data_IF_308334275022
#
_entry.id   IF_308334275022
#
_cell.length_a   1.000
_cell.length_b   1.000
_cell.length_c   1.000
_cell.angle_alpha   90.00
_cell.angle_beta   90.00
_cell.angle_gamma   90.00
#
_symmetry.space_group_name_H-M   'P 1'
#
loop_
_entity.id
_entity.type
_entity.pdbx_description
1 polymer ?
#
# COMPACT_ATOMS: atom_id res chain seq x y z
N UNK A 1 -19.27 11.94 15.23
CA UNK A 1 -18.17 11.26 14.08
C UNK A 1 -18.75 9.79 13.57
N UNK A 2 -18.85 10.01 11.82
CA UNK A 2 -19.38 8.71 11.54
C UNK A 2 -18.19 8.32 11.13
N UNK A 3 -18.16 6.92 11.11
CA UNK A 3 -17.04 6.18 10.65
C UNK A 3 -16.95 6.03 9.25
N UNK A 4 -15.80 6.54 8.96
CA UNK A 4 -15.63 6.12 7.55
C UNK A 4 -15.46 4.42 6.72
N UNK A 5 -16.79 4.61 5.96
CA UNK A 5 -17.33 3.55 5.40
C UNK A 5 -16.04 3.35 4.20
N UNK A 6 -15.61 1.89 4.35
CA UNK A 6 -15.13 1.35 3.46
C UNK A 6 -15.54 1.89 1.66
N UNK A 7 -14.31 3.03 1.33
CA UNK A 7 -14.61 3.67 -0.39
C UNK A 7 -13.50 2.46 -1.22
N UNK A 8 -13.56 1.56 -1.63
CA UNK A 8 -12.66 0.48 -2.62
C UNK A 8 -11.83 1.62 -4.02
N UNK A 9 -13.07 2.29 -4.68
CA UNK A 9 -12.90 3.42 -5.42
C UNK A 9 -11.85 4.51 -4.78
N UNK A 10 -12.02 5.08 -4.10
CA UNK A 10 -10.97 5.99 -3.33
C UNK A 10 -9.90 5.06 -3.22
N UNK A 11 -9.43 4.29 -2.48
CA UNK A 11 -8.64 4.03 -1.49
C UNK A 11 -7.33 3.46 -3.03
N UNK A 12 -8.27 2.79 -4.09
CA UNK A 12 -7.16 2.79 -5.25
C UNK A 12 -7.24 3.96 -6.05
N UNK A 13 -7.31 4.73 -5.95
CA UNK A 13 -7.20 5.82 -6.43
C UNK A 13 -5.69 6.97 -5.33
N UNK A 14 -6.11 6.72 -4.00
CA UNK A 14 -4.81 7.61 -3.33
C UNK A 14 -3.64 6.40 -3.43
N UNK A 15 -3.95 5.49 -3.61
CA UNK A 15 -3.11 3.98 -3.64
C UNK A 15 -1.78 4.52 -4.81
N UNK A 16 -2.52 4.58 -6.05
CA UNK A 16 -2.45 5.20 -7.57
C UNK A 16 -1.67 6.70 -7.58
N UNK A 17 -2.42 7.47 -6.72
CA UNK A 17 -1.75 8.47 -6.77
C UNK A 17 -0.39 8.67 -5.72
N UNK A 18 -0.42 8.05 -4.29
CA UNK A 18 0.76 7.91 -3.98
C UNK A 18 2.19 7.45 -4.11
N UNK A 19 1.39 6.09 -5.08
CA UNK A 19 2.50 5.47 -5.37
C UNK A 19 3.68 6.70 -6.38
N UNK A 20 2.80 6.82 -7.48
CA UNK A 20 3.67 8.48 -8.31
C UNK A 20 4.25 9.15 -7.84
N UNK A 21 3.13 9.50 -6.59
CA UNK A 21 3.91 10.84 -5.72
C UNK A 21 5.38 10.68 -5.37
N UNK A 22 5.18 9.45 -4.66
CA UNK A 22 6.38 8.71 -4.21
C UNK A 22 7.36 8.64 -5.01
N UNK A 23 7.47 8.24 -5.79
CA UNK A 23 8.20 7.97 -7.24
C UNK A 23 8.96 9.67 -7.85
N UNK A 24 8.13 10.30 -8.19
CA UNK A 24 8.37 11.31 -8.61
C UNK A 24 9.32 12.32 -7.74
N UNK A 25 9.38 12.16 -6.17
CA UNK A 25 9.66 12.59 -5.33
C UNK A 25 11.13 12.05 -5.20
N UNK A 26 11.39 10.78 -5.27
CA UNK A 26 12.64 10.61 -5.14
C UNK A 26 13.46 10.38 -6.47
N UNK A 27 12.41 10.75 -7.39
CA UNK A 27 13.27 11.14 -8.87
C UNK A 27 13.74 12.81 -8.98
N UNK A 28 12.55 13.67 -8.03
CA UNK A 28 13.06 14.81 -8.11
C UNK A 28 13.59 15.62 -7.22
N UNK A 29 14.07 14.90 -5.94
CA UNK A 29 14.68 15.45 -4.66
C UNK A 29 16.14 14.98 -4.35
N UNK A 30 16.73 15.83 -4.72
CA UNK A 30 18.43 15.57 -4.55
C UNK A 30 18.81 15.29 -2.65
N UNK A 31 18.09 15.67 -2.51
CA UNK A 31 18.12 15.00 -0.71
C UNK A 31 17.79 13.80 -0.80
N UNK A 32 16.54 13.53 -1.04
CA UNK A 32 16.24 11.57 -1.24
C UNK A 32 17.20 11.03 -2.14
N UNK A 33 17.19 11.13 -3.13
CA UNK A 33 18.52 10.66 -3.83
C UNK A 33 19.62 10.24 -3.35
N UNK A 34 20.06 11.19 -2.46
CA UNK A 34 21.60 10.84 -1.74
C UNK A 34 21.03 10.33 -0.62
N UNK A 35 20.21 10.26 -0.23
CA UNK A 35 19.75 9.40 1.04
C UNK A 35 19.56 7.92 0.43
N UNK A 36 18.86 7.87 -0.54
CA UNK A 36 18.71 6.77 -1.19
C UNK A 36 20.31 5.80 -1.73
N UNK A 37 21.49 7.02 -2.52
CA UNK A 37 22.29 6.48 -3.04
C UNK A 37 23.61 6.15 -1.19
N UNK A 38 23.23 6.52 0.11
CA UNK A 38 23.82 6.22 0.82
C UNK A 38 23.65 5.42 1.47
N UNK A 39 22.28 4.47 1.10
CA UNK A 39 22.31 3.17 1.81
C UNK A 39 21.26 3.91 2.74
N UNK A 40 20.91 4.66 2.85
CA UNK A 40 20.25 4.84 4.19
C UNK A 40 18.91 4.41 3.94
N UNK A 41 18.15 3.21 4.68
CA UNK A 41 16.65 3.16 4.74
C UNK A 41 15.43 4.07 4.68
N UNK A 42 15.61 5.27 3.84
CA UNK A 42 13.89 5.40 3.77
C UNK A 42 13.08 5.52 4.22
N UNK A 43 12.67 5.85 5.03
CA UNK A 43 11.04 5.94 5.37
C UNK A 43 10.31 6.56 5.11
N UNK A 44 8.83 5.72 4.62
CA UNK A 44 8.08 6.42 4.21
C UNK A 44 7.19 7.41 4.53
N UNK A 45 7.38 7.63 6.21
CA UNK A 45 7.19 8.29 6.77
C UNK A 45 7.51 10.08 6.70
N UNK A 46 9.23 10.43 6.18
CA UNK A 46 9.98 11.27 5.63
C UNK A 46 9.87 11.56 4.47
N UNK A 47 9.18 10.46 4.17
CA UNK A 47 9.16 10.93 2.37
C UNK A 47 7.64 11.89 2.18
N UNK A 48 6.79 11.45 3.04
CA UNK A 48 5.18 11.80 3.18
C UNK A 48 5.37 13.32 3.77
N UNK A 49 6.53 14.01 4.68
CA UNK A 49 7.34 14.94 5.83
C UNK A 49 7.31 15.73 4.31
N UNK A 50 8.17 15.85 3.43
CA UNK A 50 8.29 16.59 2.62
C UNK A 50 7.61 16.95 1.44
N UNK A 51 6.02 16.14 1.14
CA UNK A 51 5.04 16.56 0.42
C UNK A 51 3.90 17.68 1.09
N UNK A 52 3.27 18.30 0.34
CA UNK A 52 2.71 19.18 0.39
C UNK A 52 1.50 18.92 1.49
N UNK A 53 1.16 19.86 2.52
CA UNK A 53 -0.28 19.58 3.55
C UNK A 53 -1.32 19.07 2.84
N UNK A 54 -1.76 19.13 1.88
CA UNK A 54 -2.98 19.08 1.54
C UNK A 54 -2.65 17.22 0.99
N UNK A 55 -1.50 16.85 0.95
CA UNK A 55 -0.59 15.64 0.34
C UNK A 55 -0.72 14.56 2.18
N UNK A 56 -0.16 15.27 2.74
CA UNK A 56 -0.18 14.82 4.02
C UNK A 56 -1.80 14.71 4.52
N UNK A 57 -2.57 15.46 4.30
CA UNK A 57 -4.01 14.91 4.82
C UNK A 57 -4.98 14.03 3.66
N UNK A 58 -4.44 13.93 2.56
CA UNK A 58 -5.01 12.44 1.71
C UNK A 58 -4.03 11.34 2.28
N UNK A 59 -3.31 11.79 2.73
CA UNK A 59 -2.66 10.33 2.90
C UNK A 59 -2.93 9.76 4.72
N UNK A 60 -3.65 10.86 5.67
CA UNK A 60 -4.06 10.15 6.82
C UNK A 60 -5.22 9.66 6.28
N UNK A 61 -6.05 10.24 5.38
CA UNK A 61 -7.60 9.01 4.43
C UNK A 61 -7.12 8.11 4.29
N UNK A 62 -6.05 8.15 3.51
CA UNK A 62 -5.82 6.51 3.24
C UNK A 62 -5.38 5.50 4.01
N UNK A 63 -4.34 5.96 5.22
CA UNK A 63 -4.26 5.21 6.43
C UNK A 63 -5.61 4.89 6.78
N UNK A 64 -6.78 5.55 7.41
CA UNK A 64 -7.87 5.38 7.40
C UNK A 64 -8.57 4.38 6.99
N UNK A 65 -8.62 4.24 5.71
CA UNK A 65 -8.97 3.81 4.51
C UNK A 65 -8.22 1.80 4.84
N UNK A 66 -6.90 1.62 4.60
CA UNK A 66 -5.84 1.27 4.68
C UNK A 66 -6.38 0.06 6.00
N UNK A 67 -6.35 0.67 7.21
CA UNK A 67 -6.93 0.14 8.44
C UNK A 67 -8.29 -0.16 8.21
N UNK A 68 -8.59 0.12 7.78
CA UNK A 68 -10.43 -0.60 7.35
C UNK A 68 -10.21 -1.44 6.52
N UNK A 69 -9.30 -1.75 5.26
CA UNK A 69 -9.44 -2.76 4.77
C UNK A 69 -8.51 -3.81 5.18
N UNK A 70 -7.69 -3.22 6.18
CA UNK A 70 -6.43 -4.33 6.59
C UNK A 70 -7.65 -5.48 8.26
N UNK A 71 -8.81 -4.65 8.40
CA UNK A 71 -9.60 -5.42 9.86
C UNK A 71 -10.36 -5.76 8.93
N UNK A 72 -10.59 -5.50 7.81
CA UNK A 72 -12.11 -6.54 6.93
C UNK A 72 -10.98 -8.09 6.02
N UNK A 73 -9.83 -7.62 5.72
CA UNK A 73 -9.44 -8.59 5.70
C UNK A 73 -9.09 -9.63 7.02
N UNK A 74 -8.28 -9.50 7.82
CA UNK A 74 -8.41 -10.49 8.79
C UNK A 74 -9.71 -10.88 9.16
N UNK A 75 -10.78 -10.16 9.29
CA UNK A 75 -12.04 -10.68 9.60
C UNK A 75 -12.27 -12.13 9.12
N UNK A 76 -11.88 -11.29 7.19
CA UNK A 76 -12.56 -12.31 6.10
C UNK A 76 -11.97 -13.52 6.24
N UNK A 77 -10.10 -13.50 7.27
CA UNK A 77 -9.35 -14.54 7.00
C UNK A 77 -9.40 -15.96 8.21
N UNK A 78 -10.06 -15.24 9.37
CA UNK A 78 -10.89 -15.45 10.37
C UNK A 78 -11.90 -16.21 10.03
N UNK A 79 -12.68 -15.92 9.41
CA UNK A 79 -14.35 -16.64 8.87
C UNK A 79 -13.49 -17.76 7.90
N UNK A 80 -12.50 -18.00 7.72
CA UNK A 80 -12.21 -18.87 6.71
C UNK A 80 -12.72 -18.40 5.36
N UNK A 81 -13.14 -17.53 4.65
CA UNK A 81 -13.53 -16.54 3.50
C UNK A 81 -12.04 -16.17 2.40
N UNK A 82 -11.24 -15.80 3.27
CA UNK A 82 -10.26 -15.84 2.57
C UNK A 82 -9.15 -16.35 2.54
N UNK A 83 -8.12 -16.33 1.01
CA UNK A 83 -7.15 -17.05 0.29
C UNK A 83 -5.98 -17.73 2.12
N UNK A 84 -5.81 -19.13 1.42
CA UNK A 84 -4.82 -19.05 2.42
C UNK A 84 -3.43 -18.31 2.45
N UNK A 85 -2.80 -17.71 3.41
CA UNK A 85 -1.92 -16.63 3.80
C UNK A 85 -0.44 -17.73 3.27
N UNK A 86 -0.05 -17.25 2.11
CA UNK A 86 1.07 -18.22 2.19
C UNK A 86 2.14 -17.18 2.54
N UNK A 87 3.28 -17.92 3.63
CA UNK A 87 4.04 -16.91 4.02
C UNK A 87 5.40 -16.63 3.46
N UNK A 88 5.19 -16.41 2.00
CA UNK A 88 5.70 -16.02 0.77
C UNK A 88 5.43 -14.51 0.47
N UNK A 89 4.12 -14.53 0.28
CA UNK A 89 3.73 -13.38 -0.56
C UNK A 89 2.34 -12.62 0.54
N UNK A 90 2.07 -12.39 1.61
CA UNK A 90 1.32 -11.61 2.35
C UNK A 90 0.15 -11.69 2.02
N UNK A 91 -0.82 -10.94 2.47
CA UNK A 91 -2.28 -10.74 2.25
C UNK A 91 -2.83 -10.96 0.55
N UNK A 92 -2.03 -10.44 -0.35
CA UNK A 92 -2.00 -10.08 -1.80
C UNK A 92 -1.86 -11.48 -2.31
N UNK A 93 -3.06 -11.89 -2.58
CA UNK A 93 -3.01 -12.80 -3.33
C UNK A 93 -4.90 -12.39 -3.81
N UNK A 94 -4.93 -12.35 -4.44
CA UNK A 94 -6.79 -12.49 -5.39
C UNK A 94 -6.96 -13.82 -5.66
N UNK A 95 -7.99 -14.51 -5.13
CA UNK A 95 -7.99 -15.89 -5.62
C UNK A 95 -8.55 -15.96 -6.98
N UNK A 96 -7.55 -15.78 -8.23
CA UNK A 96 -7.69 -16.19 -9.27
C UNK A 96 -8.07 -17.60 -9.74
N UNK A 97 -9.43 -17.92 -9.79
CA UNK A 97 -10.07 -18.98 -10.08
C UNK A 97 -9.27 -19.81 -10.91
N UNK A 98 -9.05 -20.84 -10.72
CA UNK A 98 -7.95 -21.53 -11.39
C UNK A 98 -8.18 -22.18 -13.00
N UNK A 99 -6.73 -21.69 -13.48
CA UNK A 99 -6.41 -22.80 -14.85
C UNK A 99 -4.94 -22.96 -14.87
N UNK A 100 -4.18 -24.48 -14.63
CA UNK A 100 -3.10 -24.88 -15.73
C UNK A 100 -1.86 -23.95 -15.14
N UNK A 101 -0.76 -24.50 -14.63
CA UNK A 101 0.41 -24.93 -15.45
C UNK A 101 1.51 -23.91 -15.95
N UNK A 102 2.43 -22.95 -14.67
CA UNK A 102 3.97 -22.40 -15.31
C UNK A 102 4.70 -22.70 -14.55
N UNK A 103 6.04 -23.09 -14.67
CA UNK A 103 6.89 -24.11 -14.53
C UNK A 103 7.58 -23.25 -13.22
N UNK A 104 8.40 -24.17 -12.00
CA UNK A 104 9.31 -23.45 -11.53
C UNK A 104 10.35 -22.27 -11.84
N UNK A 105 10.09 -21.57 -11.68
CA UNK A 105 11.73 -20.41 -11.95
C UNK A 105 11.92 -20.93 -10.50
N UNK A 106 13.33 -21.35 -10.48
CA UNK A 106 14.43 -22.17 -9.45
C UNK A 106 14.22 -21.11 -8.41
#
# INVERSE_FOLDING_TARGET
>A
MEKPTWNEERYIELNTYFRVRIQQLLETDPHLQKQVADGASLQLAEIIECMTLNDQVAWQEFLELDQIKMHRDLQNHLEGKGAPLDSKTGFYRTPQNGTDEEPPLW
#
